data_IF_690477134449
#
_entry.id   IF_690477134449
#
_cell.length_a   1.000
_cell.length_b   1.000
_cell.length_c   1.000
_cell.angle_alpha   90.00
_cell.angle_beta   90.00
_cell.angle_gamma   90.00
#
_symmetry.space_group_name_H-M   'P 1'
#
loop_
_entity.id
_entity.type
_entity.pdbx_description
1 polymer ?
#
# COMPACT_ATOMS: atom_id res chain seq x y z
N UNK A 1 11.48 14.20 -2.14
CA UNK A 1 12.27 14.22 -0.70
C UNK A 1 11.32 14.94 -0.04
N UNK A 2 10.59 16.32 -0.03
CA UNK A 2 9.48 16.83 0.69
C UNK A 2 8.22 16.01 0.74
N UNK A 3 8.30 14.92 -0.35
CA UNK A 3 6.80 13.87 -0.22
C UNK A 3 6.97 13.42 0.57
N UNK A 4 8.07 12.63 1.15
CA UNK A 4 8.02 11.33 1.74
C UNK A 4 7.73 11.83 3.36
N UNK A 5 8.56 12.80 3.64
CA UNK A 5 8.07 13.37 5.27
C UNK A 5 6.57 13.72 5.32
N UNK A 6 5.91 14.12 4.47
CA UNK A 6 4.21 13.82 4.27
C UNK A 6 3.61 12.56 4.38
N UNK A 7 3.96 12.10 3.75
CA UNK A 7 3.31 10.84 3.64
C UNK A 7 3.55 10.00 5.22
N UNK A 8 5.06 9.96 5.97
CA UNK A 8 4.98 9.56 6.74
C UNK A 8 4.55 9.90 8.51
N UNK A 9 3.97 11.56 8.01
CA UNK A 9 3.40 12.00 9.68
C UNK A 9 1.87 11.82 9.14
N UNK A 10 1.33 11.45 7.73
CA UNK A 10 -0.20 11.15 7.56
C UNK A 10 0.04 10.13 8.56
N UNK A 11 0.68 8.63 7.92
CA UNK A 11 0.97 7.34 8.45
C UNK A 11 0.99 7.83 10.13
N UNK A 12 1.98 8.08 10.29
CA UNK A 12 1.81 8.03 11.93
C UNK A 12 0.88 8.80 12.88
N UNK A 13 -0.14 9.67 12.19
CA UNK A 13 -1.38 10.33 12.87
C UNK A 13 -2.54 9.42 12.80
N UNK A 14 -2.22 8.34 11.71
CA UNK A 14 -3.65 7.56 11.43
C UNK A 14 -3.23 6.24 12.63
N UNK A 15 -1.98 5.71 12.79
CA UNK A 15 -1.63 4.77 14.29
C UNK A 15 -1.67 5.44 15.30
N UNK A 16 -1.76 6.41 15.23
CA UNK A 16 -1.80 7.12 16.87
C UNK A 16 -3.59 7.18 17.08
N UNK A 17 -4.28 7.15 16.10
CA UNK A 17 -5.99 7.11 16.15
C UNK A 17 -6.18 5.61 16.53
N UNK A 18 -5.56 5.01 15.70
CA UNK A 18 -5.76 2.81 15.21
C UNK A 18 -5.47 3.14 16.80
N UNK A 19 -4.45 3.17 17.26
CA UNK A 19 -3.73 2.72 18.79
C UNK A 19 -4.75 3.87 20.21
N UNK A 20 -5.66 4.87 19.95
CA UNK A 20 -6.28 5.24 20.19
C UNK A 20 -8.03 4.70 20.62
N UNK A 21 -8.50 4.08 19.59
CA UNK A 21 -9.05 3.42 19.09
C UNK A 21 -9.10 1.46 19.88
N UNK A 22 -7.83 1.15 19.64
CA UNK A 22 -7.87 -0.22 20.26
C UNK A 22 -7.78 -0.24 21.59
N UNK A 23 -7.07 1.11 22.62
CA UNK A 23 -7.35 1.13 24.25
C UNK A 23 -8.98 1.15 24.34
N UNK A 24 -9.30 1.68 23.79
CA UNK A 24 -11.02 1.85 23.93
C UNK A 24 -11.93 0.79 24.19
N UNK A 25 -11.41 0.28 22.82
CA UNK A 25 -12.23 -1.68 23.08
C UNK A 25 -11.59 -2.57 23.27
N UNK A 26 -10.62 -2.42 24.25
CA UNK A 26 -9.58 -3.09 25.07
C UNK A 26 -10.24 -2.53 26.46
N UNK A 27 -10.75 -1.41 26.77
CA UNK A 27 -11.14 -1.34 27.93
C UNK A 27 -10.52 -0.60 28.46
N UNK A 28 -9.34 0.17 28.13
CA UNK A 28 -8.40 0.28 28.89
C UNK A 28 -8.08 1.87 29.33
N UNK A 29 -8.24 2.44 30.83
CA UNK A 29 -8.40 3.21 30.69
C UNK A 29 -7.56 3.89 31.79
N UNK A 30 -7.00 4.96 31.93
CA UNK A 30 -6.57 5.72 32.80
C UNK A 30 -7.01 5.43 34.67
N UNK A 31 -6.14 4.73 35.40
CA UNK A 31 -4.77 4.36 35.61
C UNK A 31 -3.72 3.63 34.88
N UNK A 32 -4.17 2.60 34.29
CA UNK A 32 -4.10 1.26 33.33
C UNK A 32 -3.28 1.89 32.42
N UNK A 33 -1.68 1.39 32.49
CA UNK A 33 -0.60 1.29 31.09
C UNK A 33 -0.48 0.57 30.52
N UNK A 34 -0.54 0.14 29.48
CA UNK A 34 -0.57 -0.98 28.27
C UNK A 34 0.46 -0.10 27.37
N UNK A 35 2.11 -1.37 26.95
CA UNK A 35 2.13 -0.89 26.00
C UNK A 35 2.04 -1.43 24.68
N UNK A 36 2.56 -0.47 23.23
CA UNK A 36 1.72 -0.70 22.26
C UNK A 36 1.92 -2.08 21.50
N UNK A 37 3.37 -2.71 22.38
CA UNK A 37 3.73 -4.07 22.03
C UNK A 37 2.10 -5.09 22.50
N UNK A 38 2.19 -4.90 23.60
CA UNK A 38 1.05 -6.15 24.37
C UNK A 38 -0.61 -5.77 23.55
N UNK A 39 -0.76 -4.16 23.37
CA UNK A 39 -1.94 -4.22 23.18
C UNK A 39 -1.91 -4.45 21.20
N UNK A 40 -0.90 -4.69 20.63
CA UNK A 40 -1.18 -5.52 19.47
C UNK A 40 -0.68 -7.21 19.93
N UNK A 41 -0.38 -7.41 20.78
CA UNK A 41 -0.42 -8.87 20.84
C UNK A 41 -1.88 -9.32 21.07
N UNK A 42 -2.48 -8.57 21.73
CA UNK A 42 -3.95 -8.89 22.39
C UNK A 42 -4.88 -9.07 21.24
N UNK A 43 -5.05 -7.87 20.65
CA UNK A 43 -5.88 -7.57 18.81
C UNK A 43 -5.33 -7.93 17.91
N UNK A 44 -3.78 -8.95 17.80
CA UNK A 44 -3.84 -9.33 16.71
C UNK A 44 -3.98 -8.25 15.46
N UNK A 45 -3.37 -6.74 15.77
CA UNK A 45 -3.80 -6.17 14.95
C UNK A 45 -2.11 -5.74 14.30
N UNK A 46 -2.15 -5.60 12.79
CA UNK A 46 -0.74 -5.07 12.35
C UNK A 46 -0.96 -3.46 11.94
N UNK A 47 0.55 -2.90 11.95
CA UNK A 47 0.83 -1.45 11.62
C UNK A 47 -0.15 -1.09 10.38
N UNK A 48 -1.29 0.15 10.78
CA UNK A 48 -1.57 0.60 9.45
C UNK A 48 -1.52 0.75 8.32
N UNK A 49 -0.11 1.34 8.41
CA UNK A 49 0.74 0.91 7.30
C UNK A 49 0.38 0.12 6.08
N UNK A 50 1.34 -1.08 7.19
CA UNK A 50 1.02 -2.40 6.54
C UNK A 50 -0.35 -3.29 5.91
N UNK A 51 -1.59 -2.38 6.02
CA UNK A 51 -3.16 -2.70 6.21
C UNK A 51 -3.35 -1.91 4.36
N UNK A 52 -2.73 -0.77 4.41
CA UNK A 52 -3.07 0.55 3.57
C UNK A 52 -2.54 0.03 2.71
N UNK A 53 -1.09 -0.94 2.67
CA UNK A 53 -0.29 -1.05 1.15
C UNK A 53 -0.69 -2.80 1.11
N UNK A 54 -1.25 -3.44 1.55
CA UNK A 54 -2.17 -4.49 1.74
C UNK A 54 -3.10 -4.57 0.68
N UNK A 55 -3.94 -3.58 0.89
CA UNK A 55 -5.17 -3.45 0.51
C UNK A 55 -4.71 -2.42 -1.17
N UNK A 56 -3.82 -1.36 -1.19
CA UNK A 56 -3.61 -1.00 -2.42
C UNK A 56 -3.12 -2.26 -3.38
N UNK A 57 -2.66 -3.31 -3.05
CA UNK A 57 -1.62 -4.26 -4.14
C UNK A 57 -2.79 -5.28 -3.98
N UNK A 58 -3.79 -5.51 -3.49
CA UNK A 58 -5.23 -5.98 -3.90
C UNK A 58 -6.15 -5.77 -4.56
N UNK A 59 -6.20 -4.20 -4.92
CA UNK A 59 -6.91 -3.69 -5.56
C UNK A 59 -6.40 -3.62 -6.61
N UNK A 60 -5.21 -2.74 -7.23
CA UNK A 60 -3.88 -3.14 -8.12
C UNK A 60 -4.30 -4.69 -8.77
N UNK A 61 -4.30 -5.45 -8.06
CA UNK A 61 -4.28 -7.18 -8.50
C UNK A 61 -5.58 -7.77 -9.31
N UNK A 62 -7.09 -6.97 -8.20
CA UNK A 62 -8.16 -6.92 -8.78
C UNK A 62 -8.38 -6.35 -10.03
N UNK A 63 -7.94 -5.59 -10.51
CA UNK A 63 -7.96 -4.43 -11.55
C UNK A 63 -6.99 -4.82 -12.50
N UNK A 64 -6.15 -5.43 -12.49
CA UNK A 64 -5.17 -6.25 -13.51
C UNK A 64 -6.08 -7.44 -14.10
N UNK A 65 -6.66 -8.07 -13.41
CA UNK A 65 -7.57 -9.45 -13.28
C UNK A 65 -8.91 -9.03 -14.17
N UNK A 66 -9.12 -7.35 -14.43
CA UNK A 66 -10.27 -7.40 -15.15
C UNK A 66 -10.03 -7.63 -16.99
N UNK A 67 -11.01 -7.10 -17.80
CA UNK A 67 -10.79 -7.20 -19.37
C UNK A 67 -9.76 -6.17 -19.71
N UNK A 68 -9.16 -6.54 -21.07
CA UNK A 68 -8.27 -5.76 -21.31
C UNK A 68 -9.06 -4.13 -22.18
N UNK A 69 -10.76 -5.10 -22.25
CA UNK A 69 -11.64 -3.58 -22.61
C UNK A 69 -12.07 -2.72 -21.54
N UNK A 70 -12.06 -2.89 -20.31
CA UNK A 70 -12.39 -2.45 -19.25
C UNK A 70 -11.55 -1.10 -18.49
N UNK A 71 -12.69 -0.14 -18.78
CA UNK A 71 -12.00 1.52 -18.85
C UNK A 71 -11.13 1.30 -17.41
N UNK A 72 -11.12 0.69 -16.18
CA UNK A 72 -10.35 0.83 -14.79
C UNK A 72 -9.48 -0.11 -15.37
N UNK A 73 -8.86 -0.75 -16.08
CA UNK A 73 -7.74 -1.32 -16.86
C UNK A 73 -7.16 -0.61 -17.50
N UNK A 74 -7.44 -0.28 -18.54
CA UNK A 74 -6.89 1.11 -19.68
C UNK A 74 -6.82 1.78 -18.41
N UNK A 75 -7.03 3.15 -17.86
CA UNK A 75 -6.78 3.82 -17.00
C UNK A 75 -5.72 3.53 -15.75
N UNK A 76 -5.35 1.95 -15.19
CA UNK A 76 -4.08 1.79 -14.91
C UNK A 76 -2.98 1.74 -15.77
N UNK A 77 -3.25 1.23 -17.09
CA UNK A 77 -2.18 0.87 -17.94
C UNK A 77 -2.23 2.36 -18.62
N UNK A 78 -2.88 3.61 -18.93
CA UNK A 78 -2.27 4.72 -19.25
C UNK A 78 -1.14 5.43 -18.72
N UNK A 79 -0.04 5.41 -19.63
CA UNK A 79 1.05 6.05 -19.37
C UNK A 79 0.48 7.56 -19.36
N UNK A 80 0.76 8.69 -18.61
CA UNK A 80 0.35 9.72 -18.70
C UNK A 80 1.43 10.35 -19.81
N UNK A 81 0.77 10.42 -21.42
CA UNK A 81 1.55 11.59 -22.19
C UNK A 81 1.14 12.24 -22.49
N UNK A 82 1.74 13.52 -20.91
CA UNK A 82 1.87 14.89 -21.01
C UNK A 82 0.40 15.71 -21.07
N UNK A 83 -0.12 15.29 -20.27
CA UNK A 83 -1.48 16.20 -19.90
C UNK A 83 -0.95 17.56 -18.84
N UNK A 84 -0.15 18.54 -20.11
CA UNK A 84 0.51 19.87 -19.07
C UNK A 84 -0.99 20.75 -18.56
N UNK A 85 -1.18 20.63 -17.40
CA UNK A 85 -2.03 21.27 -16.49
C UNK A 85 -1.72 22.23 -16.47
N UNK A 86 -1.98 23.63 -16.00
CA UNK A 86 -1.53 25.08 -15.85
C UNK A 86 -1.58 25.15 -14.29
N UNK A 87 -1.36 24.05 -13.65
CA UNK A 87 -2.09 24.76 -12.41
C UNK A 87 -1.72 23.33 -11.31
N UNK A 88 -0.21 22.88 -11.49
CA UNK A 88 0.72 22.62 -10.30
C UNK A 88 0.43 21.01 -10.45
N UNK A 89 1.33 20.19 -9.73
CA UNK A 89 1.53 18.84 -9.90
C UNK A 89 0.34 18.33 -9.24
N UNK A 90 0.29 17.00 -10.32
CA UNK A 90 -0.60 16.00 -9.73
C UNK A 90 -0.05 14.87 -8.97
N UNK A 91 -0.39 14.40 -8.24
CA UNK A 91 -0.08 13.33 -7.23
C UNK A 91 -0.03 11.90 -7.86
N UNK A 92 -0.28 11.80 -9.01
CA UNK A 92 0.00 11.06 -10.00
C UNK A 92 1.31 10.54 -10.58
N UNK A 93 2.35 11.09 -10.74
CA UNK A 93 4.30 10.84 -10.37
C UNK A 93 4.18 9.72 -9.31
N UNK A 94 3.80 9.61 -7.61
CA UNK A 94 4.05 8.69 -7.03
C UNK A 94 3.70 7.56 -7.88
N UNK A 95 2.64 6.93 -8.30
CA UNK A 95 1.53 5.89 -9.28
C UNK A 95 2.83 5.69 -10.42
N UNK A 96 3.08 6.40 -10.95
CA UNK A 96 3.82 6.45 -12.15
C UNK A 96 5.07 5.74 -11.83
N UNK A 97 6.23 5.92 -11.06
CA UNK A 97 6.89 5.26 -10.53
C UNK A 97 6.61 3.86 -9.86
N UNK A 98 5.84 3.72 -8.97
CA UNK A 98 5.50 2.44 -8.97
C UNK A 98 5.12 0.96 -10.45
N UNK A 99 4.35 2.11 -11.28
CA UNK A 99 4.32 1.40 -12.10
C UNK A 99 5.32 1.44 -13.19
N UNK A 100 6.12 1.67 -13.50
CA UNK A 100 7.46 1.43 -13.81
C UNK A 100 8.06 0.85 -13.49
N UNK A 101 8.27 0.83 -12.16
CA UNK A 101 9.56 -0.48 -11.22
C UNK A 101 8.63 -1.59 -11.78
N UNK A 102 7.11 -1.90 -11.38
CA UNK A 102 6.24 -2.90 -11.57
C UNK A 102 6.34 -3.82 -13.09
N UNK A 103 6.75 -2.49 -14.06
CA UNK A 103 6.63 -3.11 -15.23
C UNK A 103 7.86 -3.41 -15.77
N UNK A 104 8.95 -2.80 -15.06
CA UNK A 104 10.42 -3.46 -14.94
C UNK A 104 10.46 -4.84 -14.79
N UNK A 105 10.24 -4.99 -13.26
CA UNK A 105 10.14 -6.70 -12.34
C UNK A 105 9.18 -7.73 -13.44
N UNK A 106 8.35 -7.35 -14.03
CA UNK A 106 7.69 -8.21 -14.66
C UNK A 106 8.40 -8.67 -16.07
N UNK A 107 9.08 -7.94 -16.80
CA UNK A 107 9.70 -7.88 -18.11
C UNK A 107 10.60 -8.73 -17.60
N UNK A 108 11.21 -8.64 -16.68
CA UNK A 108 12.70 -8.89 -15.67
C UNK A 108 12.25 -10.66 -15.70
N UNK A 109 11.30 -11.23 -15.08
CA UNK A 109 10.29 -12.58 -14.82
C UNK A 109 9.92 -13.07 -15.75
N UNK A 110 9.40 -12.69 -17.44
CA UNK A 110 9.12 -12.93 -18.60
C UNK A 110 10.80 -13.25 -19.33
N UNK A 111 11.13 -12.65 -19.00
CA UNK A 111 13.12 -12.41 -19.58
C UNK A 111 13.84 -14.15 -18.71
N UNK A 112 13.01 -14.95 -18.35
CA UNK A 112 13.13 -16.23 -17.68
C UNK A 112 14.59 -16.18 -16.66
N UNK A 113 15.23 -14.65 -15.88
CA UNK A 113 15.92 -14.90 -15.39
C UNK A 113 15.08 -14.88 -13.63
N UNK A 114 15.18 -15.51 -13.46
CA UNK A 114 15.38 -15.82 -11.49
C UNK A 114 15.07 -17.76 -11.46
N UNK A 115 16.16 -18.33 -11.15
CA UNK A 115 16.37 -19.72 -10.43
C UNK A 115 14.86 -19.80 -9.18
N UNK A 116 14.86 -21.16 -9.49
CA UNK A 116 14.06 -21.44 -8.52
C UNK A 116 14.46 -21.49 -6.86
N UNK A 117 14.41 -20.97 -6.27
CA UNK A 117 14.47 -20.68 -4.75
C UNK A 117 14.07 -19.77 -4.04
N UNK A 118 12.83 -19.43 -3.80
CA UNK A 118 11.64 -18.80 -3.01
C UNK A 118 10.13 -19.62 -3.42
N UNK A 119 9.75 -20.42 -3.09
CA UNK A 119 8.33 -20.79 -2.45
C UNK A 119 8.15 -20.24 -1.87
N UNK A 120 7.24 -18.96 -1.99
CA UNK A 120 6.07 -18.19 -0.85
C UNK A 120 4.86 -17.71 -2.07
N UNK A 121 4.76 -18.27 -2.24
CA UNK A 121 3.29 -18.03 -3.42
C UNK A 121 2.56 -18.79 -2.98
N UNK A 122 1.82 -18.94 -2.10
CA UNK A 122 0.79 -20.15 -1.51
C UNK A 122 0.10 -19.57 -0.37
N UNK A 123 0.09 -17.96 -0.16
CA UNK A 123 -0.28 -17.43 1.58
C UNK A 123 -0.97 -16.39 1.28
N UNK A 124 -2.00 -16.66 -0.50
CA UNK A 124 -3.15 -16.20 -0.64
C UNK A 124 -4.24 -16.72 -1.10
N UNK A 125 -4.69 -17.78 -0.42
CA UNK A 125 -6.14 -18.33 -0.66
C UNK A 125 -7.32 -17.58 0.80
#
# INVERSE_FOLDING_TARGET
MRDLEGKKALNHNLQIFVNKCLRAICGIYYPEKISNTDLYARTGQQLIANNIGKRKWSWIGHTLRKSPEDITRQALSLEPRAAKSRDGPLSLGNHLFVMKQLNRAISFQRAGGFSKESNEIQMFR
#
